data_IF_054309467498
#
_entry.id   IF_054309467498
#
_cell.length_a   1.000
_cell.length_b   1.000
_cell.length_c   1.000
_cell.angle_alpha   90.00
_cell.angle_beta   90.00
_cell.angle_gamma   90.00
#
_symmetry.space_group_name_H-M   'P 1'
#
loop_
_entity.id
_entity.type
_entity.pdbx_description
1 polymer ?
#
# COMPACT_ATOMS: atom_id res chain seq x y z
N UNK A 1 35.30 -5.66 39.21
CA UNK A 1 36.04 -4.25 38.22
C UNK A 1 35.31 -3.52 37.63
N UNK A 2 34.30 -2.67 37.57
CA UNK A 2 33.67 -2.06 36.70
C UNK A 2 34.94 -0.64 35.96
N UNK A 3 35.34 -0.80 34.70
CA UNK A 3 35.81 0.21 33.89
C UNK A 3 34.39 1.01 33.66
N UNK A 4 34.37 2.31 34.17
CA UNK A 4 33.51 3.61 33.70
C UNK A 4 35.11 4.10 32.74
N UNK A 5 34.34 3.69 31.17
CA UNK A 5 36.20 4.63 30.55
C UNK A 5 35.65 3.56 29.14
N UNK A 6 34.83 3.69 28.42
CA UNK A 6 34.26 4.11 26.69
C UNK A 6 33.23 4.64 26.49
N UNK A 7 33.12 6.10 26.68
CA UNK A 7 31.41 6.19 26.11
C UNK A 7 31.84 5.87 24.66
N UNK A 8 30.71 4.82 23.70
CA UNK A 8 30.56 4.22 22.98
C UNK A 8 30.74 5.38 21.58
N UNK A 9 31.76 4.97 20.77
CA UNK A 9 31.87 6.36 19.90
C UNK A 9 31.82 5.45 18.06
N UNK A 10 31.36 6.35 17.38
CA UNK A 10 30.94 5.65 15.93
C UNK A 10 32.35 6.01 15.33
N UNK A 11 33.62 5.62 14.53
CA UNK A 11 34.93 5.67 13.92
C UNK A 11 34.36 5.13 12.38
N UNK A 12 34.34 6.03 11.67
CA UNK A 12 34.04 6.13 10.18
C UNK A 12 35.41 6.64 9.44
N UNK A 13 36.16 5.36 8.63
CA UNK A 13 37.53 6.06 7.91
C UNK A 13 36.83 7.23 6.75
N UNK A 14 37.70 8.26 6.72
CA UNK A 14 37.77 9.15 5.89
C UNK A 14 38.28 8.97 4.76
N UNK A 15 37.54 9.09 3.49
CA UNK A 15 38.81 8.76 2.54
C UNK A 15 40.04 10.21 2.38
N UNK A 16 41.20 10.08 2.30
CA UNK A 16 42.24 10.75 1.82
C UNK A 16 41.97 12.26 1.21
N UNK A 17 41.00 12.27 0.11
CA UNK A 17 40.77 12.94 -0.60
C UNK A 17 40.13 13.64 -0.44
N UNK A 18 39.08 13.68 0.49
CA UNK A 18 38.20 14.15 1.23
C UNK A 18 38.45 15.32 2.04
N UNK A 19 39.99 14.58 2.74
CA UNK A 19 40.62 15.54 3.68
C UNK A 19 41.26 16.29 2.94
N UNK A 20 41.94 16.03 1.98
CA UNK A 20 42.91 16.91 1.13
C UNK A 20 41.92 17.95 0.48
N UNK A 21 40.40 17.37 0.08
CA UNK A 21 39.96 18.57 -0.75
C UNK A 21 39.08 19.40 0.29
N UNK A 22 38.93 19.51 1.76
CA UNK A 22 38.66 20.06 2.40
C UNK A 22 39.72 20.69 2.67
N UNK A 23 40.61 20.89 3.01
CA UNK A 23 41.64 21.78 3.07
C UNK A 23 42.08 22.73 1.95
N UNK A 24 42.15 22.14 0.74
CA UNK A 24 41.87 23.05 -0.26
C UNK A 24 40.93 24.29 -0.44
N UNK A 25 39.43 23.71 -0.17
CA UNK A 25 38.29 25.03 0.16
C UNK A 25 38.05 25.24 1.44
N UNK A 26 38.84 25.12 2.38
CA UNK A 26 38.25 25.74 3.64
C UNK A 26 40.11 26.44 4.01
N UNK A 27 40.42 25.87 3.40
CA UNK A 27 42.41 26.85 3.74
C UNK A 27 42.50 26.75 5.45
N UNK A 28 42.16 25.66 6.27
CA UNK A 28 41.57 25.11 7.08
C UNK A 28 41.67 23.21 7.35
N UNK A 29 42.68 22.92 8.35
CA UNK A 29 42.82 21.30 8.61
C UNK A 29 41.54 21.14 9.38
N UNK A 30 41.01 19.61 8.73
CA UNK A 30 39.54 19.13 9.59
C UNK A 30 39.93 18.95 10.92
N UNK A 31 41.30 19.07 11.54
CA UNK A 31 41.13 18.68 13.20
C UNK A 31 40.74 20.03 13.72
N UNK A 32 41.16 21.36 13.02
CA UNK A 32 41.56 22.79 13.40
C UNK A 32 39.52 23.29 13.15
N UNK A 33 39.32 22.73 12.35
CA UNK A 33 38.14 23.17 11.84
C UNK A 33 36.89 22.61 12.90
N UNK A 34 37.25 21.07 13.06
CA UNK A 34 36.32 20.45 14.91
C UNK A 34 36.67 21.04 15.55
N UNK A 35 37.73 21.23 16.18
CA UNK A 35 38.00 22.47 17.39
C UNK A 35 37.66 23.58 17.94
N UNK A 36 37.11 24.46 16.47
CA UNK A 36 36.73 25.94 16.58
C UNK A 36 35.00 25.84 16.33
N UNK A 37 33.83 24.21 16.14
CA UNK A 37 33.13 24.36 16.01
C UNK A 37 32.46 23.86 16.85
N UNK A 38 31.27 23.71 16.92
CA UNK A 38 30.33 23.00 18.40
C UNK A 38 30.55 21.86 18.36
N UNK A 39 30.92 21.05 17.57
CA UNK A 39 31.23 19.56 17.87
C UNK A 39 32.76 19.02 18.71
N UNK A 40 33.47 20.45 18.88
CA UNK A 40 34.38 20.43 19.76
C UNK A 40 33.92 19.18 21.11
N UNK A 41 35.74 18.53 21.45
CA UNK A 41 35.38 17.61 22.20
C UNK A 41 34.38 16.17 21.94
N UNK A 42 33.36 16.04 20.88
CA UNK A 42 32.66 14.90 20.66
C UNK A 42 33.04 14.39 19.16
N UNK A 43 33.37 15.41 18.25
CA UNK A 43 34.24 14.66 16.88
C UNK A 43 35.56 14.90 17.10
N UNK A 44 36.28 13.87 16.74
CA UNK A 44 37.63 13.89 16.75
C UNK A 44 38.01 12.95 15.27
N UNK A 45 39.27 13.65 14.25
CA UNK A 45 39.91 13.17 13.79
C UNK A 45 41.38 12.63 14.06
N UNK A 46 41.26 11.22 13.85
CA UNK A 46 42.81 11.16 13.72
C UNK A 46 43.33 10.26 12.84
N UNK A 47 44.27 10.48 12.37
CA UNK A 47 44.58 10.57 10.59
C UNK A 47 43.11 10.11 9.93
N UNK A 48 43.11 8.99 9.18
CA UNK A 48 42.11 8.87 8.42
C UNK A 48 40.93 8.76 9.24
N UNK A 49 40.66 8.56 10.59
CA UNK A 49 39.79 7.47 11.38
C UNK A 49 38.63 8.91 12.00
N UNK A 50 37.51 9.31 11.75
CA UNK A 50 36.81 10.27 12.29
C UNK A 50 35.95 9.05 13.30
N UNK A 51 36.09 9.68 14.74
CA UNK A 51 35.26 9.29 15.69
C UNK A 51 34.09 10.14 16.47
N UNK A 52 32.77 9.58 16.15
CA UNK A 52 32.04 10.79 16.92
C UNK A 52 31.41 9.95 18.54
N UNK A 53 31.15 11.08 19.01
CA UNK A 53 30.81 10.75 20.17
C UNK A 53 28.98 9.47 20.19
N UNK A 54 28.78 8.50 20.76
CA UNK A 54 27.91 8.22 20.87
C UNK A 54 26.32 8.92 20.93
N UNK A 55 26.93 9.90 22.16
CA UNK A 55 25.31 10.63 22.48
C UNK A 55 25.48 11.99 21.04
N UNK A 56 25.90 12.16 20.02
CA UNK A 56 26.06 12.83 19.18
C UNK A 56 25.22 11.87 18.13
N UNK A 57 25.84 10.96 18.34
CA UNK A 57 25.04 9.44 16.83
C UNK A 57 23.71 9.56 17.25
N UNK A 58 23.65 9.61 18.40
CA UNK A 58 22.11 9.29 19.04
C UNK A 58 21.17 10.15 18.64
N UNK A 59 21.44 11.96 18.61
CA UNK A 59 21.03 12.86 17.95
C UNK A 59 20.26 12.74 16.47
N UNK A 60 21.40 12.06 15.59
CA UNK A 60 21.11 11.92 14.21
C UNK A 60 19.98 11.52 14.16
N UNK A 61 19.50 10.40 14.96
CA UNK A 61 17.79 9.37 14.49
C UNK A 61 17.31 9.88 15.36
N UNK A 62 17.06 11.46 16.25
CA UNK A 62 16.14 11.70 17.24
C UNK A 62 14.88 12.42 16.96
N UNK A 63 14.68 13.02 15.43
CA UNK A 63 14.05 13.76 14.70
C UNK A 63 12.81 12.56 14.19
N UNK A 64 13.51 11.38 13.66
CA UNK A 64 13.11 10.33 12.64
C UNK A 64 12.10 9.30 13.96
N UNK A 65 13.19 9.13 15.21
CA UNK A 65 12.38 8.27 16.00
C UNK A 65 11.08 8.87 16.66
N UNK A 66 11.11 10.13 17.01
CA UNK A 66 10.10 11.00 17.63
C UNK A 66 8.93 10.85 16.38
N UNK A 67 8.97 11.41 15.24
CA UNK A 67 8.10 10.99 14.42
C UNK A 67 7.63 9.73 14.19
N UNK A 68 8.23 8.59 14.35
CA UNK A 68 7.56 7.36 14.87
C UNK A 68 6.94 7.16 15.65
N UNK A 69 7.34 7.50 16.70
CA UNK A 69 6.16 7.49 17.85
C UNK A 69 5.38 8.79 18.08
N UNK A 70 5.04 9.84 17.47
CA UNK A 70 3.72 10.25 17.15
C UNK A 70 3.11 9.58 16.25
N UNK A 71 3.27 8.61 15.31
CA UNK A 71 2.51 8.25 14.22
C UNK A 71 2.27 6.93 15.08
N UNK A 72 2.73 5.82 16.12
CA UNK A 72 2.11 5.13 16.37
C UNK A 72 1.27 5.06 17.71
N UNK A 73 1.32 6.62 17.92
CA UNK A 73 0.37 7.38 19.02
C UNK A 73 -0.99 7.46 18.27
N UNK A 74 -0.66 7.97 17.70
CA UNK A 74 -1.71 8.32 16.10
C UNK A 74 -2.71 7.25 15.97
N UNK A 75 -1.93 6.10 15.78
CA UNK A 75 -2.60 4.56 15.34
C UNK A 75 -3.36 3.94 16.40
N UNK A 76 -2.72 4.43 18.01
CA UNK A 76 -3.17 3.79 19.10
C UNK A 76 -4.37 4.35 19.31
N UNK A 77 -4.83 5.44 19.22
CA UNK A 77 -6.18 6.27 19.50
C UNK A 77 -7.21 5.66 18.19
N UNK A 78 -6.66 5.29 17.42
CA UNK A 78 -8.36 4.55 16.80
C UNK A 78 -8.73 3.75 17.17
N UNK A 79 -10.04 3.54 17.34
CA UNK A 79 -11.13 3.00 17.70
C UNK A 79 -10.71 1.26 17.84
N UNK A 80 -10.68 1.13 16.42
CA UNK A 80 -10.03 -0.25 16.30
C UNK A 80 -8.78 -1.12 17.21
N UNK A 81 -7.75 0.33 17.37
CA UNK A 81 -6.98 -0.37 18.01
C UNK A 81 -6.80 -0.51 19.83
N UNK A 82 -8.16 -0.49 20.30
CA UNK A 82 -8.69 -0.31 21.75
C UNK A 82 -8.09 -1.22 22.61
N UNK A 83 -7.83 -2.32 21.62
CA UNK A 83 -7.68 -3.99 23.01
C UNK A 83 -6.20 -4.33 22.19
N UNK A 84 -5.71 -3.16 21.87
CA UNK A 84 -4.02 -3.51 21.30
C UNK A 84 -3.28 -4.12 22.44
N UNK A 85 -2.62 -4.92 22.72
CA UNK A 85 -1.63 -5.36 24.21
C UNK A 85 -0.25 -5.17 23.56
N UNK A 86 0.51 -5.25 22.46
CA UNK A 86 1.10 -5.34 22.21
C UNK A 86 1.90 -4.94 21.05
N UNK A 87 3.48 -4.56 20.63
CA UNK A 87 3.83 -3.64 19.63
C UNK A 87 5.09 -4.85 19.40
N UNK A 88 4.98 -5.13 17.69
CA UNK A 88 5.88 -6.49 17.54
C UNK A 88 6.89 -5.26 16.52
N UNK A 89 8.05 -5.36 16.66
CA UNK A 89 9.13 -4.66 16.28
C UNK A 89 9.67 -5.40 15.11
N UNK A 90 9.66 -4.75 13.41
CA UNK A 90 10.22 -5.74 12.69
C UNK A 90 10.95 -5.02 11.54
N UNK A 91 11.85 -5.51 10.86
CA UNK A 91 12.69 -4.63 9.65
C UNK A 91 13.75 -4.76 10.41
N UNK A 92 15.32 -3.64 9.39
CA UNK A 92 16.58 -3.44 9.83
C UNK A 92 16.60 -2.60 10.68
N UNK A 93 15.45 -1.34 10.53
CA UNK A 93 15.69 -0.35 11.94
C UNK A 93 15.66 -0.61 12.88
N UNK A 94 14.86 -1.61 13.26
CA UNK A 94 13.97 -1.96 14.61
C UNK A 94 15.18 -2.82 15.28
N UNK A 95 16.65 -3.02 14.73
CA UNK A 95 17.77 -3.34 15.24
C UNK A 95 18.36 -2.64 16.46
N UNK A 96 18.10 -0.94 15.79
CA UNK A 96 18.83 0.10 17.05
C UNK A 96 18.07 0.04 18.46
N UNK A 97 19.14 -0.18 19.13
CA UNK A 97 19.06 -0.34 20.46
C UNK A 97 18.46 1.35 20.66
N UNK A 98 18.84 2.04 20.36
CA UNK A 98 18.09 3.90 20.32
C UNK A 98 16.40 3.71 20.15
N UNK A 99 15.89 3.17 18.94
CA UNK A 99 14.66 3.13 18.80
C UNK A 99 13.98 1.90 19.24
N UNK A 100 14.55 0.64 19.72
CA UNK A 100 13.80 -0.20 21.14
C UNK A 100 13.53 0.28 22.32
N UNK A 101 14.76 1.22 22.83
CA UNK A 101 15.05 1.60 23.89
C UNK A 101 13.35 3.09 24.06
N UNK A 102 13.25 3.89 22.76
CA UNK A 102 12.35 4.68 23.08
C UNK A 102 11.17 4.13 22.89
N UNK A 103 10.92 3.31 22.11
CA UNK A 103 9.14 2.89 22.05
C UNK A 103 9.08 2.07 23.07
N UNK A 104 10.21 1.37 23.90
CA UNK A 104 10.16 0.40 24.87
C UNK A 104 9.30 1.55 26.02
N UNK A 105 10.67 2.48 26.26
CA UNK A 105 10.09 3.95 27.05
C UNK A 105 8.73 4.76 27.37
N UNK A 106 8.09 4.97 25.49
CA UNK A 106 7.13 5.39 25.41
C UNK A 106 5.65 4.50 25.68
N UNK A 107 5.95 2.93 25.33
CA UNK A 107 4.81 2.72 25.42
C UNK A 107 4.64 1.14 26.40
N UNK A 108 5.02 2.22 27.50
CA UNK A 108 5.36 0.84 29.04
C UNK A 108 4.55 0.07 29.01
N UNK A 109 2.88 0.51 28.76
CA UNK A 109 1.30 -0.16 29.41
C UNK A 109 1.44 -1.66 28.38
N UNK A 110 2.33 -1.22 27.07
CA UNK A 110 2.37 -2.97 26.02
C UNK A 110 3.66 -3.15 25.76
N UNK A 111 3.00 -4.11 25.70
CA UNK A 111 4.00 -5.15 25.47
C UNK A 111 4.83 -5.31 24.25
N UNK A 112 5.98 -4.77 24.22
CA UNK A 112 7.12 -4.64 23.31
C UNK A 112 7.96 -5.88 22.70
N UNK A 113 7.77 -6.84 22.00
CA UNK A 113 8.40 -8.20 21.22
C UNK A 113 9.40 -7.37 19.76
N UNK A 114 10.53 -8.05 20.51
CA UNK A 114 11.24 -7.72 19.00
C UNK A 114 11.83 -9.56 18.64
N UNK A 115 11.55 -10.01 17.66
CA UNK A 115 11.90 -11.02 17.07
C UNK A 115 13.03 -11.43 16.99
N UNK A 116 13.63 -12.54 17.04
CA UNK A 116 15.33 -13.19 16.54
C UNK A 116 15.48 -12.45 15.13
N UNK A 117 16.14 -12.02 14.26
CA UNK A 117 16.67 -11.95 13.67
C UNK A 117 15.51 -10.88 13.11
N UNK A 118 15.33 -9.45 13.71
CA UNK A 118 14.60 -8.76 13.49
C UNK A 118 14.84 -8.20 11.93
N UNK A 119 15.73 -7.91 11.74
CA UNK A 119 15.93 -7.54 9.75
C UNK A 119 15.27 -8.72 9.16
N UNK A 120 15.05 -10.43 9.22
CA UNK A 120 14.59 -11.34 8.41
C UNK A 120 12.94 -11.41 9.09
N UNK A 121 12.78 -10.79 10.04
CA UNK A 121 11.04 -11.43 10.37
C UNK A 121 10.31 -11.09 9.10
N UNK A 122 10.24 -10.18 7.70
CA UNK A 122 8.99 -10.05 7.32
C UNK A 122 9.82 -11.41 6.28
N UNK A 123 10.65 -11.16 5.92
CA UNK A 123 11.02 -12.69 5.13
C UNK A 123 10.79 -13.80 5.59
N UNK A 124 11.47 -14.50 6.61
CA UNK A 124 10.60 -15.40 7.62
C UNK A 124 9.34 -15.97 7.66
N UNK A 125 8.14 -14.61 8.13
CA UNK A 125 6.90 -14.43 7.46
C UNK A 125 6.55 -15.07 6.21
N UNK A 126 6.68 -14.18 4.87
CA UNK A 126 6.52 -14.64 3.87
C UNK A 126 6.96 -16.11 3.47
N UNK A 127 7.81 -16.94 3.73
CA UNK A 127 8.10 -17.89 3.77
C UNK A 127 7.23 -19.02 4.28
N UNK A 128 7.07 -18.78 5.16
CA UNK A 128 6.02 -19.52 5.62
C UNK A 128 4.53 -19.21 5.76
N UNK A 129 4.29 -18.15 4.88
CA UNK A 129 2.73 -17.80 3.97
C UNK A 129 2.80 -18.43 3.22
N UNK A 130 4.15 -19.07 2.13
CA UNK A 130 4.12 -19.22 0.85
C UNK A 130 4.24 -20.67 1.53
N UNK A 131 4.45 -21.39 2.55
CA UNK A 131 4.22 -23.07 2.18
C UNK A 131 2.84 -23.05 2.67
N UNK A 132 2.27 -22.00 3.53
CA UNK A 132 0.89 -22.48 4.17
C UNK A 132 -0.05 -21.01 4.19
N UNK A 133 -0.21 -20.96 2.75
CA UNK A 133 -1.21 -19.64 2.80
C UNK A 133 -2.88 -19.22 3.62
N UNK A 134 -2.85 -20.12 4.51
CA UNK A 134 -3.59 -20.34 5.59
C UNK A 134 -3.85 -19.85 6.93
N UNK A 135 -2.87 -19.64 6.92
CA UNK A 135 -2.24 -18.67 8.43
C UNK A 135 -2.66 -17.41 8.15
N UNK A 136 -3.13 -16.66 7.30
CA UNK A 136 -3.84 -15.65 7.32
C UNK A 136 -5.59 -15.82 7.30
N UNK A 137 -6.14 -15.33 7.89
CA UNK A 137 -7.64 -15.61 7.75
C UNK A 137 -8.69 -14.90 7.04
N UNK A 138 -8.40 -13.96 7.49
CA UNK A 138 -8.73 -12.42 7.18
C UNK A 138 -7.61 -11.15 6.80
N UNK A 139 -8.34 -10.15 5.99
CA UNK A 139 -7.61 -9.17 5.80
C UNK A 139 -8.52 -7.91 5.73
N UNK A 140 -8.53 -6.77 6.34
CA UNK A 140 -8.90 -5.41 6.09
C UNK A 140 -8.91 -4.91 4.62
N UNK A 141 -10.53 -4.54 4.24
CA UNK A 141 -9.91 -3.75 3.14
C UNK A 141 -9.29 -2.47 3.28
N UNK A 142 -8.22 -2.23 2.08
CA UNK A 142 -7.81 -0.74 2.16
C UNK A 142 -8.43 0.54 1.50
N UNK A 143 -9.02 -0.22 0.75
CA UNK A 143 -9.51 0.45 -0.41
C UNK A 143 -11.57 -0.35 -0.46
N UNK A 144 -12.22 1.04 -0.93
CA UNK A 144 -13.45 0.55 -1.13
C UNK A 144 -13.35 -0.33 -2.88
N UNK A 145 -13.82 -1.60 -3.16
CA UNK A 145 -13.43 -2.28 -4.35
C UNK A 145 -14.58 -2.72 -5.22
N UNK A 146 -15.12 -2.21 -6.58
CA UNK A 146 -16.39 -2.12 -7.20
C UNK A 146 -16.08 -2.18 -8.73
N UNK A 147 -17.21 -1.96 -9.34
CA UNK A 147 -17.53 -2.65 -11.11
C UNK A 147 -17.96 -0.89 -11.27
N UNK A 148 -17.26 -0.99 -12.68
CA UNK A 148 -17.83 0.27 -13.45
C UNK A 148 -19.17 -0.22 -13.98
N UNK A 149 -20.39 0.03 -13.68
CA UNK A 149 -22.20 -0.82 -14.26
C UNK A 149 -22.66 0.58 -14.65
N UNK A 150 -23.78 0.41 -15.24
CA UNK A 150 -25.02 1.24 -15.59
C UNK A 150 -26.06 0.49 -14.93
N UNK A 151 -26.52 1.65 -13.62
CA UNK A 151 -27.99 0.84 -13.15
C UNK A 151 -29.25 1.97 -13.46
N UNK A 152 -30.30 1.74 -13.16
CA UNK A 152 -31.31 2.22 -14.01
C UNK A 152 -31.45 3.43 -13.40
N UNK A 153 -31.70 4.63 -14.21
CA UNK A 153 -31.71 6.10 -13.37
C UNK A 153 -32.88 6.27 -12.27
N UNK A 154 -32.38 7.03 -11.26
CA UNK A 154 -32.80 7.11 -10.55
C UNK A 154 -32.72 8.90 -10.13
N UNK A 155 -33.82 9.53 -10.49
CA UNK A 155 -34.05 10.97 -10.64
C UNK A 155 -33.64 11.59 -9.63
N UNK A 156 -33.60 10.95 -8.16
CA UNK A 156 -33.76 11.23 -6.69
C UNK A 156 -31.90 11.59 -6.41
N UNK A 157 -31.11 10.86 -7.23
CA UNK A 157 -30.00 10.48 -6.97
C UNK A 157 -28.86 10.29 -7.86
N UNK A 158 -29.18 10.15 -9.12
CA UNK A 158 -28.13 10.12 -9.98
C UNK A 158 -28.15 11.68 -11.36
N UNK A 159 -26.95 11.85 -11.20
CA UNK A 159 -26.75 12.99 -12.50
C UNK A 159 -27.71 13.34 -13.50
N UNK A 160 -28.53 13.85 -13.91
CA UNK A 160 -28.99 14.06 -15.44
C UNK A 160 -28.00 13.79 -16.67
N UNK A 161 -27.28 14.82 -16.18
CA UNK A 161 -26.02 14.48 -17.23
C UNK A 161 -25.47 13.08 -17.89
N UNK A 162 -25.49 12.40 -16.39
CA UNK A 162 -25.01 10.78 -17.10
C UNK A 162 -25.92 10.29 -17.56
N UNK A 163 -27.19 10.47 -17.80
CA UNK A 163 -28.37 9.75 -18.29
C UNK A 163 -28.26 9.44 -19.78
N UNK A 164 -28.30 7.95 -19.74
CA UNK A 164 -28.39 7.78 -21.35
C UNK A 164 -29.84 6.50 -21.62
N UNK A 165 -30.24 6.21 -22.75
CA UNK A 165 -31.48 5.24 -22.93
C UNK A 165 -31.12 4.21 -23.38
N UNK A 166 -31.64 3.15 -22.90
CA UNK A 166 -31.74 1.56 -23.45
C UNK A 166 -33.20 1.19 -23.60
N UNK A 167 -33.10 -0.10 -24.80
CA UNK A 167 -34.47 -0.44 -24.81
C UNK A 167 -35.72 -0.84 -23.78
N UNK A 168 -35.26 -0.80 -22.22
CA UNK A 168 -35.54 -1.35 -21.16
C UNK A 168 -35.96 0.22 -20.18
N UNK A 169 -36.01 0.98 -20.26
CA UNK A 169 -35.38 2.43 -19.60
C UNK A 169 -34.24 3.36 -19.75
N UNK A 170 -34.59 4.51 -18.55
CA UNK A 170 -33.36 5.04 -18.51
C UNK A 170 -32.26 4.73 -17.79
N UNK A 171 -30.99 4.59 -17.96
CA UNK A 171 -29.83 4.34 -17.43
C UNK A 171 -28.82 5.55 -16.99
N UNK A 172 -28.20 5.10 -15.95
CA UNK A 172 -26.92 6.32 -15.62
C UNK A 172 -25.88 5.58 -15.86
N UNK A 173 -24.84 5.92 -16.52
CA UNK A 173 -23.37 6.10 -16.30
C UNK A 173 -22.55 5.94 -15.76
N UNK A 174 -21.32 5.16 -15.67
CA UNK A 174 -20.04 5.52 -14.77
C UNK A 174 -20.55 5.54 -13.47
N UNK A 175 -21.45 4.48 -13.08
CA UNK A 175 -22.26 4.51 -11.81
C UNK A 175 -20.59 3.59 -10.80
N UNK A 176 -20.36 3.82 -9.77
CA UNK A 176 -19.31 2.72 -8.90
C UNK A 176 -20.22 1.55 -8.13
N UNK A 177 -20.17 0.49 -8.13
CA UNK A 177 -20.97 -0.88 -7.95
C UNK A 177 -20.04 -1.12 -6.72
N UNK A 178 -19.96 -0.88 -5.37
CA UNK A 178 -19.66 -1.69 -4.26
C UNK A 178 -20.04 -3.09 -4.13
N UNK A 179 -18.77 -3.85 -4.29
CA UNK A 179 -18.79 -4.71 -3.76
C UNK A 179 -18.00 -5.25 -2.41
N UNK A 180 -16.78 -4.60 -1.93
CA UNK A 180 -16.28 -4.09 -0.76
C UNK A 180 -15.82 -3.35 -0.35
N UNK A 181 -16.06 -2.86 1.15
CA UNK A 181 -15.75 -1.37 1.45
C UNK A 181 -14.80 -1.41 2.02
N UNK A 182 -14.21 -0.16 2.22
CA UNK A 182 -12.82 0.52 2.85
C UNK A 182 -13.31 0.01 4.14
N UNK A 183 -12.11 -0.24 5.03
CA UNK A 183 -12.42 -0.93 6.49
C UNK A 183 -13.10 -2.41 6.81
N UNK A 184 -13.44 -3.20 5.85
CA UNK A 184 -14.44 -4.42 5.83
C UNK A 184 -13.16 -5.33 6.02
N UNK A 185 -13.71 -6.10 6.98
CA UNK A 185 -12.70 -7.70 7.19
C UNK A 185 -13.35 -8.81 6.07
N UNK A 186 -12.55 -9.26 5.73
CA UNK A 186 -13.00 -10.11 4.33
C UNK A 186 -11.80 -11.12 4.40
N UNK A 187 -12.81 -12.46 4.27
CA UNK A 187 -11.69 -14.01 4.35
C UNK A 187 -11.15 -14.03 3.36
N UNK A 188 -10.29 -15.07 3.38
CA UNK A 188 -9.70 -15.72 2.01
C UNK A 188 -11.23 -16.78 1.14
N UNK A 189 -11.11 -16.66 0.30
CA UNK A 189 -12.40 -17.08 -0.42
C UNK A 189 -13.76 -16.51 -0.46
N UNK A 190 -13.75 -15.42 -0.05
CA UNK A 190 -14.90 -14.43 0.07
C UNK A 190 -14.90 -14.01 -1.17
N UNK A 191 -16.36 -13.98 -1.97
CA UNK A 191 -16.63 -13.54 -3.61
C UNK A 191 -18.00 -13.05 -2.92
N UNK A 192 -17.98 -11.63 -3.72
CA UNK A 192 -19.33 -10.69 -3.95
C UNK A 192 -19.82 -10.58 -5.26
N UNK A 193 -20.75 -10.30 -5.89
CA UNK A 193 -21.30 -10.11 -7.35
C UNK A 193 -22.68 -9.38 -7.48
N UNK A 194 -22.08 -8.74 -8.66
CA UNK A 194 -23.71 -8.22 -9.37
C UNK A 194 -23.83 -8.98 -10.51
N UNK A 195 -24.73 -8.44 -10.74
CA UNK A 195 -25.60 -8.81 -12.07
C UNK A 195 -25.94 -7.49 -12.82
N UNK A 196 -25.48 -7.56 -14.45
CA UNK A 196 -25.65 -6.96 -15.14
C UNK A 196 -26.44 -7.62 -16.47
N UNK A 197 -27.49 -6.47 -17.11
CA UNK A 197 -28.10 -6.59 -18.22
C UNK A 197 -28.01 -5.71 -19.13
N UNK A 198 -28.16 -6.22 -20.50
CA UNK A 198 -28.12 -5.16 -21.68
C UNK A 198 -28.75 -5.90 -22.40
N UNK A 199 -29.78 -4.93 -23.42
CA UNK A 199 -30.68 -6.01 -24.38
C UNK A 199 -30.27 -4.98 -25.62
N UNK A 200 -30.82 -5.22 -26.54
CA UNK A 200 -30.63 -4.86 -28.30
C UNK A 200 -31.74 -5.27 -29.51
N UNK A 201 -33.48 -4.59 -28.47
CA UNK A 201 -33.91 -5.22 -29.39
C UNK A 201 -34.19 -3.84 -30.23
N UNK A 202 -33.67 -2.60 -30.36
CA UNK A 202 -34.07 -1.29 -30.91
C UNK A 202 -33.22 -1.35 -32.21
N UNK A 203 -33.54 -1.21 -33.60
CA UNK A 203 -32.63 -1.37 -34.72
C UNK A 203 -30.94 -0.48 -34.23
N UNK A 204 -31.32 0.72 -33.58
CA UNK A 204 -30.25 1.35 -32.66
C UNK A 204 -29.17 0.53 -32.03
N UNK A 205 -29.64 0.22 -31.24
CA UNK A 205 -28.90 -0.72 -30.21
C UNK A 205 -28.40 -2.11 -30.73
N UNK A 206 -28.90 -2.63 -32.14
CA UNK A 206 -28.79 -3.74 -32.76
C UNK A 206 -27.11 -3.74 -33.05
N UNK A 207 -26.37 -2.76 -33.29
CA UNK A 207 -24.83 -2.43 -33.85
C UNK A 207 -24.04 -2.98 -32.52
N UNK A 208 -24.50 -2.43 -31.85
CA UNK A 208 -23.75 -2.63 -30.72
C UNK A 208 -23.28 -4.50 -29.93
N UNK A 209 -24.47 -5.20 -30.82
CA UNK A 209 -24.18 -6.69 -30.78
C UNK A 209 -22.91 -7.01 -31.00
N UNK A 210 -22.44 -6.03 -31.80
CA UNK A 210 -20.69 -6.52 -32.15
C UNK A 210 -19.40 -5.80 -31.29
N UNK A 211 -19.89 -5.08 -30.50
CA UNK A 211 -19.02 -4.63 -29.33
C UNK A 211 -18.46 -5.58 -28.20
N UNK A 212 -17.00 -5.59 -27.83
CA UNK A 212 -16.40 -6.36 -26.61
C UNK A 212 -17.54 -5.47 -25.92
N UNK A 213 -17.71 -5.98 -24.22
CA UNK A 213 -17.82 -5.49 -23.60
C UNK A 213 -16.62 -5.56 -22.62
N UNK A 214 -16.12 -4.45 -21.96
CA UNK A 214 -15.44 -3.56 -21.14
C UNK A 214 -15.90 -3.63 -19.65
N UNK A 215 -15.84 -4.85 -18.64
CA UNK A 215 -16.07 -4.54 -17.28
C UNK A 215 -14.70 -4.48 -16.59
N UNK A 216 -14.81 -3.43 -16.17
CA UNK A 216 -13.71 -2.50 -15.23
C UNK A 216 -13.93 -2.54 -13.76
N UNK A 217 -12.66 -2.83 -12.99
CA UNK A 217 -12.74 -3.06 -11.89
C UNK A 217 -12.26 -1.72 -11.33
N UNK A 218 -12.89 -1.40 -10.22
CA UNK A 218 -12.78 0.34 -9.79
C UNK A 218 -12.32 -0.05 -8.13
N UNK A 219 -11.20 0.66 -7.56
CA UNK A 219 -10.95 1.02 -6.39
C UNK A 219 -11.08 2.22 -6.04
N UNK A 220 -11.57 2.59 -4.64
CA UNK A 220 -11.67 4.25 -4.20
C UNK A 220 -11.33 4.39 -2.64
N UNK A 221 -10.59 5.78 -2.50
CA UNK A 221 -10.59 5.43 -1.21
C UNK A 221 -11.48 6.07 -0.41
N UNK A 222 -12.44 6.54 -0.79
CA UNK A 222 -13.80 6.82 -0.16
C UNK A 222 -14.63 5.58 0.32
N UNK A 223 -15.49 5.55 1.44
CA UNK A 223 -16.08 4.14 2.04
C UNK A 223 -17.53 4.14 0.89
N UNK A 224 -18.03 5.43 0.47
CA UNK A 224 -19.30 4.97 -0.41
C UNK A 224 -19.32 5.98 -1.83
N UNK A 225 -18.50 5.86 -2.65
CA UNK A 225 -18.22 6.21 -3.90
C UNK A 225 -19.56 5.97 -4.76
N UNK A 226 -19.94 6.66 -5.46
CA UNK A 226 -20.85 7.04 -6.35
C UNK A 226 -21.05 6.84 -8.13
N UNK A 227 -19.88 7.54 -8.20
CA UNK A 227 -19.48 7.39 -9.31
C UNK A 227 -18.32 6.90 -9.71
N UNK A 228 -17.50 6.43 -10.60
CA UNK A 228 -16.17 5.84 -10.70
C UNK A 228 -15.54 6.89 -11.36
N UNK A 229 -15.92 8.61 -11.58
CA UNK A 229 -15.20 9.23 -12.00
C UNK A 229 -15.36 9.90 -10.53
N UNK A 230 -15.64 9.73 -9.04
CA UNK A 230 -15.45 10.47 -8.37
C UNK A 230 -14.16 10.91 -7.71
N UNK A 231 -13.28 11.40 -7.09
CA UNK A 231 -12.69 12.00 -6.61
C UNK A 231 -11.79 10.98 -5.45
N UNK A 232 -10.85 10.23 -5.85
CA UNK A 232 -10.00 9.10 -4.55
C UNK A 232 -10.63 7.59 -5.82
N UNK A 233 -11.42 7.84 -7.07
CA UNK A 233 -11.57 6.98 -7.53
C UNK A 233 -10.58 6.39 -8.98
N UNK A 234 -10.19 5.25 -8.99
CA UNK A 234 -9.06 4.58 -10.01
C UNK A 234 -9.68 2.94 -10.52
N UNK A 235 -9.06 3.14 -11.89
CA UNK A 235 -9.41 1.72 -12.68
C UNK A 235 -8.19 0.66 -11.48
N UNK A 236 -8.86 -0.27 -10.89
CA UNK A 236 -7.46 -1.05 -10.53
C UNK A 236 -7.36 -2.86 -12.10
N UNK A 237 -8.81 -2.70 -12.85
CA UNK A 237 -8.18 -3.48 -13.23
C UNK A 237 -9.34 -3.68 -14.60
N UNK A 238 -9.03 -4.28 -15.58
CA UNK A 238 -10.35 -5.02 -16.61
C UNK A 238 -10.34 -6.13 -16.83
N UNK A 239 -11.57 -6.46 -17.66
CA UNK A 239 -12.14 -7.93 -18.41
C UNK A 239 -12.34 -7.14 -19.98
N UNK A 240 -11.85 -7.58 -20.84
CA UNK A 240 -12.86 -7.60 -22.23
C UNK A 240 -13.29 -8.60 -22.75
N UNK A 241 -14.24 -8.55 -23.04
CA UNK A 241 -15.39 -10.27 -23.01
C UNK A 241 -15.80 -9.28 -24.75
N UNK A 242 -15.80 -10.87 -25.57
CA UNK A 242 -16.28 -10.49 -27.08
C UNK A 242 -17.29 -11.15 -26.97
N UNK A 243 -18.07 -10.94 -28.43
CA UNK A 243 -19.61 -11.37 -28.30
C UNK A 243 -19.23 -12.68 -28.81
N UNK A 244 -19.68 -14.07 -28.32
CA UNK A 244 -20.01 -15.02 -28.90
C UNK A 244 -20.50 -15.42 -30.31
N UNK A 245 -20.14 -16.32 -31.65
CA UNK A 245 -20.17 -16.38 -32.40
C UNK A 245 -20.39 -14.97 -33.19
N UNK A 246 -19.46 -14.23 -33.41
CA UNK A 246 -19.79 -12.95 -33.80
C UNK A 246 -20.42 -11.77 -33.32
N UNK A 247 -21.26 -11.89 -32.84
CA UNK A 247 -21.91 -10.94 -32.12
C UNK A 247 -23.18 -11.51 -30.94
N UNK A 248 -23.35 -10.42 -30.18
CA UNK A 248 -24.44 -11.18 -28.82
C UNK A 248 -26.12 -11.22 -29.15
N UNK A 249 -26.17 -12.14 -28.19
CA UNK A 249 -27.87 -12.21 -28.01
C UNK A 249 -28.33 -10.84 -27.83
N UNK A 250 -29.78 -10.81 -28.50
CA UNK A 250 -30.81 -10.07 -28.26
C UNK A 250 -30.70 -9.44 -26.91
N UNK A 251 -30.78 -10.13 -25.69
CA UNK A 251 -30.67 -10.12 -24.22
C UNK A 251 -28.89 -10.53 -24.16
N UNK A 252 -28.54 -9.84 -23.14
CA UNK A 252 -27.29 -10.26 -22.31
C UNK A 252 -27.39 -10.29 -20.67
N UNK A 253 -27.08 -11.19 -20.32
CA UNK A 253 -27.44 -11.24 -18.49
C UNK A 253 -25.73 -11.87 -18.40
N UNK A 254 -25.11 -11.02 -17.39
CA UNK A 254 -23.58 -11.41 -17.17
C UNK A 254 -23.80 -10.95 -15.51
N UNK A 255 -22.97 -12.13 -15.18
CA UNK A 255 -22.51 -12.27 -13.64
C UNK A 255 -21.13 -11.75 -13.16
N UNK A 256 -20.68 -10.45 -12.36
CA UNK A 256 -19.10 -10.02 -12.42
C UNK A 256 -19.36 -10.19 -10.87
N UNK A 257 -18.27 -11.14 -10.46
CA UNK A 257 -17.86 -11.73 -9.23
C UNK A 257 -16.40 -10.72 -9.11
N UNK A 258 -15.89 -10.70 -7.50
CA UNK A 258 -15.17 -10.19 -6.76
C UNK A 258 -14.43 -10.90 -6.01
N UNK A 259 -13.34 -12.09 -5.83
CA UNK A 259 -12.74 -12.70 -5.20
C UNK A 259 -11.69 -12.50 -4.17
N UNK A 260 -11.99 -12.59 -2.92
CA UNK A 260 -10.61 -12.49 -2.14
C UNK A 260 -9.46 -13.67 -2.32
N UNK A 261 -8.39 -13.80 -3.00
CA UNK A 261 -7.66 -14.77 -3.57
C UNK A 261 -6.60 -14.64 -2.48
N UNK A 262 -6.10 -14.44 -1.23
CA UNK A 262 -4.89 -14.39 -0.28
C UNK A 262 -4.27 -13.16 -0.59
N UNK A 263 -2.70 -12.61 -1.52
CA UNK A 263 -2.49 -11.54 -1.69
C UNK A 263 -2.97 -10.94 -2.59
N UNK A 264 -4.22 -11.50 -3.60
CA UNK A 264 -4.66 -11.15 -5.09
C UNK A 264 -6.33 -10.80 -4.68
N UNK A 265 -7.07 -10.18 -5.52
CA UNK A 265 -8.25 -10.11 -5.77
C UNK A 265 -8.29 -10.74 -7.18
N UNK A 266 -9.58 -11.52 -7.60
CA UNK A 266 -10.36 -12.05 -8.93
C UNK A 266 -11.33 -11.74 -9.39
N UNK A 267 -10.99 -10.79 -10.55
CA UNK A 267 -12.21 -10.69 -10.86
C UNK A 267 -12.78 -10.98 -12.15
N UNK A 268 -14.01 -11.69 -11.82
CA UNK A 268 -14.35 -12.75 -13.23
C UNK A 268 -15.93 -12.47 -13.52
N UNK A 269 -15.98 -12.35 -14.97
CA UNK A 269 -17.28 -11.89 -15.74
C UNK A 269 -17.91 -13.49 -16.09
N UNK A 270 -18.97 -13.94 -15.63
CA UNK A 270 -19.57 -15.19 -16.62
C UNK A 270 -21.11 -14.89 -17.42
N UNK A 271 -21.00 -15.26 -18.50
CA UNK A 271 -22.32 -14.73 -19.42
C UNK A 271 -23.20 -16.09 -18.95
N UNK A 272 -24.29 -15.73 -18.79
CA UNK A 272 -24.95 -16.92 -17.92
C UNK A 272 -25.59 -17.36 -19.03
N UNK A 273 -25.93 -17.02 -20.25
CA UNK A 273 -26.24 -17.98 -21.62
C UNK A 273 -25.36 -18.52 -21.71
N UNK A 274 -24.17 -18.70 -22.28
CA UNK A 274 -23.21 -19.61 -22.89
C UNK A 274 -22.48 -20.37 -21.23
N UNK A 275 -22.55 -19.62 -19.96
CA UNK A 275 -21.92 -20.16 -19.00
C UNK A 275 -20.08 -19.96 -19.12
N UNK A 276 -20.19 -18.91 -19.92
CA UNK A 276 -18.69 -18.84 -20.03
C UNK A 276 -17.75 -18.23 -19.41
N UNK A 277 -16.87 -18.30 -18.66
CA UNK A 277 -16.25 -17.20 -17.49
C UNK A 277 -15.08 -17.23 -18.10
N UNK A 278 -14.80 -15.78 -17.65
CA UNK A 278 -12.67 -14.72 -18.34
C UNK A 278 -12.84 -14.28 -16.96
N UNK A 279 -11.43 -14.39 -16.23
CA UNK A 279 -11.12 -13.59 -15.14
C UNK A 279 -9.96 -13.16 -14.98
N UNK A 280 -9.64 -12.09 -14.46
CA UNK A 280 -8.38 -11.35 -14.42
C UNK A 280 -7.39 -11.09 -13.03
N UNK A 281 -6.72 -10.90 -12.59
CA UNK A 281 -6.16 -10.91 -11.07
C UNK A 281 -5.34 -9.23 -11.24
N UNK A 282 -5.33 -9.22 -9.88
CA UNK A 282 -4.74 -7.58 -9.85
C UNK A 282 -4.46 -7.97 -8.18
N UNK A 283 -3.59 -7.25 -7.63
CA UNK A 283 -2.83 -6.96 -6.70
C UNK A 283 -4.40 -6.74 -5.42
N UNK A 284 -4.19 -7.17 -3.96
CA UNK A 284 -5.25 -6.74 -3.34
C UNK A 284 -5.00 -5.55 -2.32
N UNK A 285 -3.90 -4.81 -2.57
CA UNK A 285 -3.51 -3.37 -2.70
C UNK A 285 -2.78 -3.24 -3.49
N UNK A 286 -3.44 -2.14 -4.43
CA UNK A 286 -3.02 -1.62 -5.88
C UNK A 286 -2.09 -0.65 -5.39
N UNK A 287 -0.71 -1.15 -6.09
CA UNK A 287 0.45 -0.27 -5.97
C UNK A 287 0.57 1.48 -6.30
N UNK A 288 -0.76 2.41 -5.65
CA UNK A 288 -0.89 3.53 -6.40
C UNK A 288 0.08 4.88 -6.38
N UNK A 289 1.30 4.07 -5.95
CA UNK A 289 2.05 5.28 -5.63
C UNK A 289 3.67 5.47 -6.36
N UNK A 290 3.87 4.70 -7.24
CA UNK A 290 5.25 4.13 -8.19
C UNK A 290 5.57 5.96 -8.47
N UNK A 291 4.80 6.65 -8.84
CA UNK A 291 4.98 7.85 -9.63
C UNK A 291 4.95 9.37 -8.46
N UNK A 292 4.78 8.62 -7.66
CA UNK A 292 4.65 10.25 -6.30
C UNK A 292 5.64 10.14 -5.16
N UNK A 293 6.41 8.60 -5.18
CA UNK A 293 7.22 7.85 -4.31
C UNK A 293 8.59 7.91 -4.61
N UNK A 294 8.42 8.78 -5.65
CA UNK A 294 10.04 9.17 -6.51
C UNK A 294 10.74 9.83 -5.67
N UNK A 295 10.67 10.28 -4.55
CA UNK A 295 11.27 11.49 -3.77
C UNK A 295 11.54 10.40 -2.40
N UNK A 296 12.45 9.72 -2.38
CA UNK A 296 13.04 9.42 -1.08
C UNK A 296 12.41 7.95 -0.75
N UNK A 297 13.44 7.27 -0.73
CA UNK A 297 13.88 5.91 0.07
C UNK A 297 13.45 4.57 -0.96
N UNK A 298 14.88 4.30 -0.88
CA UNK A 298 15.19 2.74 -1.47
C UNK A 298 14.40 1.75 -2.06
N UNK A 299 14.74 1.46 -3.18
CA UNK A 299 13.91 0.67 -3.95
C UNK A 299 14.45 -0.86 -3.60
N UNK A 300 13.37 -1.90 -3.56
CA UNK A 300 13.52 -3.38 -3.18
C UNK A 300 13.85 -3.83 -4.00
N UNK A 301 14.93 -4.20 -4.04
CA UNK A 301 15.64 -5.09 -5.32
C UNK A 301 15.00 -6.45 -5.45
N UNK A 302 14.65 -6.19 -6.55
CA UNK A 302 14.10 -7.20 -7.34
C UNK A 302 15.27 -8.72 -7.93
N UNK A 303 15.49 -9.75 -6.75
CA UNK A 303 15.97 -10.84 -7.26
C UNK A 303 15.02 -11.47 -8.23
N UNK A 304 15.23 -11.47 -9.26
CA UNK A 304 15.17 -12.58 -10.77
C UNK A 304 15.73 -13.76 -10.05
N UNK A 305 15.09 -14.72 -9.73
CA UNK A 305 15.28 -16.40 -10.08
C UNK A 305 14.68 -16.79 -10.86
#
# INVERSE_FOLDING_TARGET
MYRVEDEESLTIRMPLSLIELFLDMEQSDVQTAIASSRFNGMVRLKRDKLSIAGSLVETFFSETIGMIIDELVSILKHERCSDVSAIMMAGGFSEADTLQYAIKKQFQSLEVFIPTDVSLSVLKGAVIYGHNPNVVSSRVCYYTYGVNVARKFNPSIHDPRRKFFRDDGEYCKDTFDVLFEIDEEVHIGQTKSIYARDTFFSKARQIHRYDPYKWQFMVSTKKDPFYTTDEGCMEHGSIIVFPPNVMWPKIVNSQILLKIAGTELVGTCVDKETMTEKSVRFEFLPSINKNQEKKGWFDPFYLDI
#
